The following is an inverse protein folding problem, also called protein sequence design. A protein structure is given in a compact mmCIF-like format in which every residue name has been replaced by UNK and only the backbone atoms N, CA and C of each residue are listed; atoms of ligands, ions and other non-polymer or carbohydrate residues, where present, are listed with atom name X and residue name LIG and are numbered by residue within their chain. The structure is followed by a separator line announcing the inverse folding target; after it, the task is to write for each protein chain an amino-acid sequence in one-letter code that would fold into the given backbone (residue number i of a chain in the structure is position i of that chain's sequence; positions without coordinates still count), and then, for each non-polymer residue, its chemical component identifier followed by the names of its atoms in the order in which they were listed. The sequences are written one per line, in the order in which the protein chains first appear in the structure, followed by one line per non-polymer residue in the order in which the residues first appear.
data_IF_996041080218
#
_entry.id   IF_996041080218
#
_cell.length_a   1.000
_cell.length_b   1.000
_cell.length_c   1.000
_cell.angle_alpha   90.00
_cell.angle_beta   90.00
_cell.angle_gamma   90.00
#
_symmetry.space_group_name_H-M   'P 1'
#
loop_
_entity.id
_entity.type
_entity.pdbx_description
1 polymer ?
#
# COMPACT_ATOMS: atom_id res chain seq x y z
N UNK A 1 -16.64 -8.98 -14.92
CA UNK A 1 -17.14 -8.79 -13.60
C UNK A 1 -16.05 -8.89 -12.68
N UNK A 2 -15.87 -7.96 -12.49
CA UNK A 2 -14.91 -7.30 -11.38
C UNK A 2 -15.13 -8.07 -10.33
N UNK A 3 -14.61 -8.92 -9.51
CA UNK A 3 -15.35 -9.38 -8.19
C UNK A 3 -15.61 -8.22 -6.95
N UNK A 4 -16.02 -7.72 -6.71
CA UNK A 4 -16.07 -6.86 -5.42
C UNK A 4 -15.00 -7.53 -4.05
N UNK A 5 -14.77 -8.58 -4.14
CA UNK A 5 -13.69 -9.27 -2.79
C UNK A 5 -12.38 -8.82 -3.66
N UNK A 6 -11.79 -7.80 -5.08
CA UNK A 6 -10.59 -7.46 -4.95
C UNK A 6 -10.48 -5.76 -4.47
N UNK A 7 -11.39 -5.27 -4.26
CA UNK A 7 -10.90 -3.79 -4.11
C UNK A 7 -10.23 -3.73 -2.15
N UNK A 8 -9.43 -2.92 -2.33
CA UNK A 8 -8.81 -2.82 -1.02
C UNK A 8 -8.39 -1.62 -1.07
N UNK A 9 -8.60 -0.86 0.29
CA UNK A 9 -8.89 0.75 0.40
C UNK A 9 -7.28 1.41 1.39
N UNK A 10 -6.75 2.53 1.40
CA UNK A 10 -5.99 3.08 1.85
C UNK A 10 -6.32 3.87 2.58
N UNK A 11 -6.31 3.55 3.74
CA UNK A 11 -6.65 4.86 4.79
C UNK A 11 -5.50 5.49 5.55
N UNK A 12 -6.36 6.53 5.86
CA UNK A 12 -5.18 7.74 6.69
C UNK A 12 -6.08 8.58 8.31
N UNK A 13 -5.93 7.29 9.00
CA UNK A 13 -6.50 8.39 10.26
C UNK A 13 -8.00 8.23 9.93
N UNK A 14 -8.13 7.38 9.28
CA UNK A 14 -9.88 7.26 8.79
C UNK A 14 -10.42 7.92 7.37
N UNK A 15 -9.35 8.53 6.68
CA UNK A 15 -9.62 9.17 5.83
C UNK A 15 -8.98 8.27 4.18
N UNK A 16 -10.24 8.27 3.56
CA UNK A 16 -9.54 7.37 2.29
C UNK A 16 -8.54 7.98 1.57
N UNK A 17 -7.46 7.37 1.17
CA UNK A 17 -6.34 8.18 1.11
C UNK A 17 -6.53 7.23 -1.13
N UNK A 18 -6.75 6.04 -1.25
CA UNK A 18 -6.57 5.13 -2.66
C UNK A 18 -7.15 4.40 -2.32
N UNK A 19 -7.66 3.45 -3.37
CA UNK A 19 -8.45 2.41 -3.47
C UNK A 19 -7.61 1.58 -4.76
N UNK A 20 -7.38 0.55 -4.38
CA UNK A 20 -6.57 -0.79 -5.13
C UNK A 20 -7.30 -1.59 -5.25
N UNK A 21 -7.77 -1.63 -6.57
CA UNK A 21 -8.37 -2.62 -7.62
C UNK A 21 -7.14 -3.59 -7.74
N UNK A 22 -6.76 -5.12 -7.54
CA UNK A 22 -6.62 -6.01 -7.79
C UNK A 22 -6.98 -6.92 -9.08
N UNK A 23 -5.97 -7.04 -10.04
CA UNK A 23 -6.75 -7.58 -11.04
C UNK A 23 -5.59 -8.88 -11.10
N UNK A 24 -4.56 -8.83 -10.43
CA UNK A 24 -3.71 -10.24 -10.12
C UNK A 24 -3.45 -10.57 -9.05
N UNK A 25 -3.98 -11.58 -8.32
CA UNK A 25 -4.06 -12.26 -7.01
C UNK A 25 -3.03 -13.57 -7.12
N UNK A 26 -1.98 -13.10 -6.91
CA UNK A 26 -0.77 -14.49 -6.96
C UNK A 26 0.40 -14.11 -6.11
N UNK A 27 0.73 -15.28 -4.95
CA UNK A 27 1.33 -15.63 -4.21
C UNK A 27 2.83 -14.98 -4.79
N UNK A 28 4.02 -14.36 -4.42
CA UNK A 28 3.70 -13.77 -2.84
C UNK A 28 3.30 -12.52 -3.06
N UNK A 29 3.43 -11.53 -4.18
CA UNK A 29 2.72 -10.35 -4.17
C UNK A 29 1.27 -9.93 -4.92
N UNK A 30 0.06 -9.31 -4.18
CA UNK A 30 -0.87 -8.68 -4.87
C UNK A 30 -0.81 -7.86 -5.75
N UNK A 31 -0.97 -7.71 -7.43
CA UNK A 31 -0.82 -6.70 -8.18
C UNK A 31 -1.96 -6.07 -8.53
N UNK A 32 -2.18 -4.79 -8.70
CA UNK A 32 -3.72 -4.25 -8.84
C UNK A 32 -3.54 -2.55 -9.67
N UNK A 33 -4.93 -2.47 -10.01
CA UNK A 33 -4.73 -0.89 -10.59
C UNK A 33 -4.70 0.18 -9.35
N UNK A 34 -4.07 1.02 -8.96
CA UNK A 34 -3.93 1.90 -7.75
C UNK A 34 -4.72 3.21 -8.37
N UNK A 35 -6.45 3.67 -7.79
CA UNK A 35 -6.70 4.57 -7.72
C UNK A 35 -6.43 5.73 -6.55
N UNK A 36 -5.46 6.79 -6.96
CA UNK A 36 -5.56 7.77 -6.47
C UNK A 36 -6.43 8.76 -5.58
N UNK A 37 -6.78 8.68 -4.75
CA UNK A 37 -7.87 10.19 -3.78
C UNK A 37 -7.45 11.86 -4.15
N UNK A 38 -7.67 12.52 -3.72
CA UNK A 38 -7.01 14.12 -3.84
C UNK A 38 -6.11 13.69 -2.40
N UNK A 39 -6.71 13.11 -1.26
CA UNK A 39 -5.33 13.09 -0.30
C UNK A 39 -4.26 11.98 -0.16
N UNK A 40 -4.05 11.08 -1.29
CA UNK A 40 -2.49 10.95 -2.08
C UNK A 40 -1.99 11.98 -1.95
N UNK A 41 -2.41 12.93 -2.69
CA UNK A 41 -0.90 13.86 -2.98
C UNK A 41 -0.11 14.21 -1.83
N UNK A 42 -0.74 14.08 -0.62
CA UNK A 42 0.49 14.72 0.43
C UNK A 42 1.31 13.14 0.50
N UNK A 43 1.20 12.17 0.34
CA UNK A 43 1.99 10.80 0.79
C UNK A 43 2.83 10.28 -0.99
N UNK A 44 2.38 10.48 -1.97
CA UNK A 44 2.82 10.56 -3.19
C UNK A 44 4.45 10.83 -3.50
N UNK A 45 5.13 11.74 -2.60
CA UNK A 45 6.31 12.23 -2.50
C UNK A 45 7.13 11.15 -1.33
N UNK A 46 6.49 10.34 -0.06
CA UNK A 46 6.87 9.14 0.24
C UNK A 46 7.11 8.41 -0.39
N UNK A 47 6.13 7.72 -1.43
CA UNK A 47 5.99 6.97 -2.32
C UNK A 47 7.37 6.49 -3.29
N UNK A 48 7.88 8.23 -3.76
CA UNK A 48 8.56 8.54 -4.84
C UNK A 48 10.05 8.38 -4.35
N UNK A 49 10.11 8.94 -2.78
CA UNK A 49 10.81 8.74 -1.70
C UNK A 49 11.45 6.79 -1.66
N UNK A 50 10.35 6.23 -1.32
CA UNK A 50 10.79 4.94 -1.65
C UNK A 50 10.99 4.27 -2.78
N UNK A 51 10.78 4.61 -3.85
CA UNK A 51 10.70 4.22 -5.20
C UNK A 51 12.63 4.50 -5.44
N UNK A 52 12.95 6.02 -4.93
CA UNK A 52 14.49 6.29 -5.40
C UNK A 52 15.28 5.79 -4.32
N UNK A 53 14.55 5.60 -3.02
CA UNK A 53 15.40 4.47 -2.19
C UNK A 53 15.66 2.80 -2.65
N UNK A 54 14.68 2.26 -3.30
CA UNK A 54 14.73 0.76 -3.99
C UNK A 54 15.29 0.86 -5.15
N UNK A 55 15.66 1.98 -5.93
CA UNK A 55 16.68 2.11 -7.23
C UNK A 55 17.78 2.36 -6.88
N UNK A 56 18.21 3.38 -5.20
CA UNK A 56 19.72 3.17 -5.03
C UNK A 56 19.87 1.76 -4.40
N UNK A 57 19.20 0.76 -4.54
CA UNK A 57 19.76 -0.39 -3.50
C UNK A 57 19.41 -0.09 -1.46
N UNK A 58 19.50 1.19 -1.10
CA UNK A 58 19.61 1.44 -0.20
C UNK A 58 18.75 0.91 1.33
N UNK A 59 18.70 -0.02 1.16
CA UNK A 59 18.35 -0.62 2.75
C UNK A 59 17.62 -0.40 4.03
N UNK A 60 19.22 0.49 4.27
CA UNK A 60 19.55 0.90 5.35
C UNK A 60 18.46 1.82 5.41
N UNK A 61 18.14 2.77 4.65
CA UNK A 61 16.93 3.75 4.62
C UNK A 61 15.86 4.09 4.08
N UNK A 62 15.25 2.20 3.71
CA UNK A 62 14.22 1.48 3.63
C UNK A 62 13.01 1.37 4.47
N UNK A 63 14.07 0.73 5.70
CA UNK A 63 12.91 0.52 6.76
C UNK A 63 12.72 1.72 7.46
N UNK A 64 13.28 2.66 7.61
CA UNK A 64 12.73 4.35 8.07
C UNK A 64 11.78 4.96 7.08
N UNK A 65 11.93 4.78 5.83
CA UNK A 65 10.89 5.58 5.09
C UNK A 65 9.85 4.39 5.26
N UNK A 66 9.94 3.30 5.01
CA UNK A 66 8.62 2.63 5.11
C UNK A 66 7.66 2.24 6.16
N UNK A 67 8.63 2.37 7.69
CA UNK A 67 7.76 2.18 9.08
C UNK A 67 6.94 3.75 8.95
N UNK A 68 7.82 4.81 8.61
CA UNK A 68 7.00 6.04 8.39
C UNK A 68 5.33 5.83 7.55
N UNK A 69 5.51 5.50 6.63
CA UNK A 69 4.31 5.06 5.41
C UNK A 69 3.15 4.13 6.29
N UNK A 70 3.67 3.07 7.03
CA UNK A 70 3.45 1.84 7.85
C UNK A 70 2.76 2.50 9.13
N UNK A 71 3.01 4.04 9.54
CA UNK A 71 2.74 4.65 10.84
C UNK A 71 1.77 5.31 10.63
N UNK A 72 1.41 5.54 9.31
CA UNK A 72 0.27 6.63 8.96
C UNK A 72 -0.63 6.51 8.12
N UNK A 73 -0.68 4.99 7.78
CA UNK A 73 -0.93 5.04 6.25
C UNK A 73 -2.21 3.35 7.26
N UNK A 74 -3.10 2.73 6.99
CA UNK A 74 -3.90 1.71 7.17
C UNK A 74 -4.16 1.33 5.75
N UNK A 75 -3.43 -0.25 5.71
CA UNK A 75 -4.24 -0.92 4.57
C UNK A 75 -5.69 -1.83 4.81
N UNK A 76 -6.24 -1.27 4.15
CA UNK A 76 -8.05 -2.53 4.55
C UNK A 76 -8.18 -3.25 3.47
N UNK A 77 -8.48 -4.77 3.79
CA UNK A 77 -8.79 -5.85 2.76
C UNK A 77 -10.54 -5.55 2.73
N UNK A 78 -11.01 -6.31 2.10
CA UNK A 78 -12.45 -6.46 2.11
C UNK A 78 -13.23 -7.23 3.49
N UNK A 79 -11.90 -8.05 4.07
CA UNK A 79 -12.59 -8.61 5.14
C UNK A 79 -11.84 -8.04 6.16
N UNK A 80 -11.43 -6.68 6.53
CA UNK A 80 -10.87 -6.11 7.15
C UNK A 80 -9.73 -5.12 7.45
N UNK A 81 -9.35 -4.40 8.12
CA UNK A 81 -8.08 -3.93 8.25
C UNK A 81 -6.36 -4.70 8.35
N UNK A 82 -5.63 -4.63 7.39
CA UNK A 82 -4.62 -5.87 7.83
C UNK A 82 -3.47 -5.17 8.78
N UNK A 83 -2.85 -5.97 9.45
CA UNK A 83 -1.17 -5.65 9.70
C UNK A 83 -0.65 -5.44 9.44
N UNK A 84 1.01 -5.37 9.53
CA UNK A 84 2.09 -4.79 8.86
C UNK A 84 1.81 -5.41 7.01
N UNK A 85 2.13 -4.35 6.35
CA UNK A 85 1.84 -4.32 5.05
C UNK A 85 2.86 -3.66 3.95
N UNK A 86 3.47 -4.34 2.98
CA UNK A 86 4.08 -3.92 2.18
C UNK A 86 3.58 -3.69 0.37
N UNK A 87 3.80 -2.12 0.48
CA UNK A 87 3.13 -1.41 -0.63
C UNK A 87 3.36 -0.60 -1.22
N UNK A 88 4.08 -1.01 -2.73
CA UNK A 88 5.08 -0.66 -3.45
C UNK A 88 3.74 -0.06 -4.73
N UNK A 89 4.11 1.75 -4.78
CA UNK A 89 3.21 2.16 -6.14
C UNK A 89 4.12 2.57 -7.16
N UNK A 90 4.36 2.18 -8.65
CA UNK A 90 4.72 2.64 -9.62
C UNK A 90 3.61 2.80 -10.62
N UNK A 91 3.26 4.36 -11.00
CA UNK A 91 2.57 5.30 -11.38
C UNK A 91 1.54 4.82 -11.40
N UNK A 92 0.41 3.86 -11.57
CA UNK A 92 -1.03 3.15 -12.07
C UNK A 92 -1.29 2.14 -11.21
N UNK A 93 0.01 1.33 -11.06
CA UNK A 93 0.18 0.34 -10.78
C UNK A 93 0.72 -0.09 -9.39
N UNK A 94 -0.68 -0.42 -8.35
CA UNK A 94 0.13 -1.29 -6.57
C UNK A 94 0.32 -2.97 -6.76
N UNK A 95 1.82 -3.24 -6.16
CA UNK A 95 2.22 -4.39 -6.13
C UNK A 95 2.22 -4.57 -4.24
N UNK A 96 1.13 -5.02 -3.47
CA UNK A 96 1.35 -4.89 -2.24
C UNK A 96 1.12 -6.49 -1.69
N UNK A 97 1.71 -7.19 -0.41
CA UNK A 97 1.96 -8.09 0.17
C UNK A 97 1.41 -7.56 1.68
N UNK A 98 0.64 -8.64 2.27
CA UNK A 98 0.58 -7.98 4.28
C UNK A 98 0.68 -9.17 4.73
N UNK A 99 0.67 -8.90 5.61
CA UNK A 99 1.00 -10.29 6.79
C UNK A 99 -0.46 -10.61 7.46
N UNK A 100 -0.81 -11.83 7.39
CA UNK A 100 -2.62 -11.71 7.98
C UNK A 100 -1.92 -12.12 9.34
N UNK A 101 -1.34 -11.77 10.20
CA UNK A 101 -1.42 -11.88 11.32
C UNK A 101 -1.63 -10.11 11.70
N UNK A 102 -2.90 -9.75 12.54
CA UNK A 102 -3.58 -8.62 13.16
C UNK A 102 -2.56 -7.17 13.41
N UNK A 103 -2.74 -6.36 13.22
CA UNK A 103 -1.96 -5.59 13.76
C UNK A 103 -1.68 -5.38 15.13
N UNK A 104 -0.43 -5.21 15.60
CA UNK A 104 0.08 -5.95 17.09
C UNK A 104 -0.07 -4.15 17.49
N UNK A 105 -1.18 -3.93 18.26
CA UNK A 105 -1.65 -2.91 18.78
C UNK A 105 -0.82 -2.58 20.42
#
# INVERSE_FOLDING_TARGET
MTSPDSEWQLLHGGTLVGTISVDEAGMPWQRGRFFPEPAFSQFRPWFDELNGILEAEEFERFDDAYDRIESALTLVSPTGPVGDFLLHIDQDRASFRWDAEPPTG
#
